data_IF_455540059864
#
_entry.id   IF_455540059864
#
_cell.length_a   1.000
_cell.length_b   1.000
_cell.length_c   1.000
_cell.angle_alpha   90.00
_cell.angle_beta   90.00
_cell.angle_gamma   90.00
#
_symmetry.space_group_name_H-M   'P 1'
#
loop_
_entity.id
_entity.type
_entity.pdbx_description
1 polymer ?
#
# COMPACT_ATOMS: atom_id res chain seq x y z
N UNK A 1 23.57 6.97 -28.47
CA UNK A 1 24.17 5.27 -28.55
C UNK A 1 23.39 4.55 -29.78
N UNK A 2 24.34 3.87 -30.48
CA UNK A 2 24.28 3.14 -31.45
C UNK A 2 24.34 1.62 -30.98
N UNK A 3 23.85 0.51 -31.62
CA UNK A 3 24.00 -0.94 -31.00
C UNK A 3 25.75 -1.32 -31.36
N UNK A 4 26.32 -0.08 -31.83
CA UNK A 4 28.42 -0.62 -32.12
C UNK A 4 28.45 -0.06 -30.64
N UNK A 5 27.70 0.56 -29.83
CA UNK A 5 27.91 1.11 -28.62
C UNK A 5 27.85 0.23 -27.48
N UNK A 6 27.32 -0.89 -27.50
CA UNK A 6 26.53 -1.45 -26.43
C UNK A 6 27.67 -2.50 -25.73
N UNK A 7 28.54 -2.91 -26.82
CA UNK A 7 29.31 -3.44 -26.06
C UNK A 7 31.13 -2.53 -25.56
N UNK A 8 30.95 -1.40 -25.77
CA UNK A 8 31.52 -0.42 -25.18
C UNK A 8 31.70 -0.57 -23.48
N UNK A 9 32.64 -0.77 -22.77
CA UNK A 9 32.71 -0.71 -21.21
C UNK A 9 33.15 0.97 -20.85
N UNK A 10 31.89 1.38 -20.08
CA UNK A 10 31.95 1.91 -19.36
C UNK A 10 32.17 1.83 -17.83
N UNK A 11 32.83 3.27 -17.04
CA UNK A 11 32.67 3.48 -15.73
C UNK A 11 30.97 2.93 -15.14
N UNK A 12 31.03 2.44 -14.21
CA UNK A 12 29.61 1.96 -13.15
C UNK A 12 29.97 2.62 -11.82
N UNK A 13 30.98 2.86 -11.54
CA UNK A 13 31.76 3.12 -10.19
C UNK A 13 30.21 3.91 -9.05
N UNK A 14 29.61 4.55 -9.91
CA UNK A 14 28.18 5.69 -8.86
C UNK A 14 27.09 4.99 -9.24
N UNK A 15 27.14 3.08 -9.54
CA UNK A 15 26.16 2.19 -9.85
C UNK A 15 26.23 1.63 -8.26
N UNK A 16 25.22 1.06 -8.18
CA UNK A 16 25.41 -0.31 -7.11
C UNK A 16 25.04 -1.46 -8.33
N UNK A 17 25.24 -1.77 -9.06
CA UNK A 17 25.32 -2.83 -10.35
C UNK A 17 26.45 -4.03 -9.79
N UNK A 18 27.36 -3.72 -8.84
CA UNK A 18 28.25 -4.77 -8.39
C UNK A 18 29.77 -4.63 -9.75
N UNK A 19 29.95 -3.76 -10.09
CA UNK A 19 30.72 -3.90 -11.28
C UNK A 19 31.50 -2.14 -11.33
N UNK A 20 32.51 -2.08 -11.48
CA UNK A 20 33.47 -0.93 -11.14
C UNK A 20 33.37 -0.29 -13.07
N UNK A 21 33.32 -1.41 -14.36
CA UNK A 21 33.08 -1.34 -15.52
C UNK A 21 32.53 -2.70 -15.63
N UNK A 22 31.37 -2.03 -16.83
CA UNK A 22 30.21 -2.91 -17.43
C UNK A 22 30.41 -2.18 -18.51
N UNK A 23 30.00 -3.17 -19.70
CA UNK A 23 29.72 -2.87 -21.07
C UNK A 23 28.23 -2.09 -20.83
N UNK A 24 27.96 -0.88 -22.29
CA UNK A 24 26.78 -0.57 -21.97
C UNK A 24 25.28 -1.35 -22.30
N UNK A 25 25.61 -2.33 -22.83
CA UNK A 25 24.39 -3.61 -22.83
C UNK A 25 23.96 -3.74 -21.16
N UNK A 26 25.17 -4.29 -20.67
CA UNK A 26 25.25 -4.85 -19.15
C UNK A 26 24.46 -3.55 -18.38
N UNK A 27 24.75 -2.12 -18.37
CA UNK A 27 24.49 -1.03 -17.43
C UNK A 27 23.18 -0.72 -17.87
N UNK A 28 22.50 -0.25 -19.60
CA UNK A 28 21.12 -0.51 -20.04
C UNK A 28 20.11 -1.88 -19.18
N UNK A 29 20.68 -2.43 -19.70
CA UNK A 29 19.97 -3.88 -19.13
C UNK A 29 19.71 -3.81 -17.10
N UNK A 30 20.76 -3.57 -16.76
CA UNK A 30 20.65 -3.34 -15.60
C UNK A 30 19.67 -2.14 -15.03
N UNK A 31 19.57 -0.93 -15.69
CA UNK A 31 19.20 0.11 -15.24
C UNK A 31 17.13 -0.12 -15.28
N UNK A 32 17.24 -0.90 -17.02
CA UNK A 32 15.85 -1.75 -17.04
C UNK A 32 15.36 -2.32 -16.00
N UNK A 33 15.82 -3.31 -15.74
CA UNK A 33 15.62 -4.20 -14.53
C UNK A 33 15.31 -3.91 -13.19
N UNK A 34 16.10 -2.45 -13.23
CA UNK A 34 15.62 -1.89 -11.93
C UNK A 34 14.56 -0.97 -11.87
N UNK A 35 14.66 -0.17 -12.56
CA UNK A 35 13.52 0.71 -12.90
C UNK A 35 12.32 1.03 -13.77
N UNK A 36 12.39 0.10 -14.63
CA UNK A 36 11.24 -0.40 -15.76
C UNK A 36 10.83 -1.49 -15.33
N UNK A 37 11.19 -2.34 -14.68
CA UNK A 37 10.10 -3.51 -14.04
C UNK A 37 8.40 -3.12 -13.24
N UNK A 38 8.27 -4.21 -12.42
CA UNK A 38 7.32 -4.49 -11.48
C UNK A 38 6.79 -2.84 -11.09
N UNK A 39 8.20 -2.30 -10.28
CA UNK A 39 8.87 -0.91 -9.51
C UNK A 39 9.11 -0.24 -10.33
N UNK A 40 8.14 0.68 -10.07
CA UNK A 40 8.78 2.57 -10.79
C UNK A 40 8.98 3.36 -9.40
N UNK A 41 10.41 3.91 -9.56
CA UNK A 41 10.55 4.81 -7.88
C UNK A 41 10.88 6.21 -8.63
N UNK A 42 10.15 6.98 -7.59
CA UNK A 42 10.11 8.84 -7.62
C UNK A 42 10.86 9.17 -6.43
N UNK A 43 12.42 9.54 -6.13
CA UNK A 43 13.06 9.93 -5.27
C UNK A 43 13.74 10.54 -5.23
N UNK A 44 14.60 10.98 -6.97
CA UNK A 44 15.08 12.11 -7.72
C UNK A 44 14.84 13.52 -7.21
N UNK A 45 13.64 13.49 -7.00
CA UNK A 45 13.15 15.28 -6.51
C UNK A 45 13.35 15.46 -5.40
N UNK A 46 13.96 14.54 -4.38
CA UNK A 46 14.47 15.03 -2.95
C UNK A 46 15.66 15.38 -3.02
N UNK A 47 16.25 16.45 -2.23
CA UNK A 47 17.33 17.67 -1.67
C UNK A 47 18.54 16.74 -1.88
N UNK A 48 18.31 15.78 -0.81
CA UNK A 48 19.18 15.44 0.61
C UNK A 48 20.08 13.85 -0.45
N UNK A 49 21.28 14.03 -0.91
CA UNK A 49 21.73 13.12 -0.81
C UNK A 49 22.32 12.19 -0.51
N UNK A 50 21.91 11.98 0.29
CA UNK A 50 22.15 10.67 1.67
C UNK A 50 20.70 9.97 1.30
N UNK A 51 19.09 10.56 1.57
CA UNK A 51 18.83 9.80 0.81
C UNK A 51 18.18 9.02 -0.54
N UNK A 52 19.02 9.79 -1.33
CA UNK A 52 19.12 9.62 -2.79
C UNK A 52 20.07 8.52 -2.79
N UNK A 53 21.24 8.05 -2.59
CA UNK A 53 22.07 7.51 -2.39
C UNK A 53 21.55 6.05 -1.65
N UNK A 54 20.77 6.37 -0.32
CA UNK A 54 20.04 5.28 0.69
C UNK A 54 19.42 4.15 -0.37
N UNK A 55 18.11 5.12 -1.59
CA UNK A 55 17.50 4.45 -2.25
C UNK A 55 18.17 3.74 -3.29
N UNK A 56 19.22 4.61 -4.07
CA UNK A 56 19.70 4.43 -5.54
C UNK A 56 20.31 2.78 -4.71
N UNK A 57 21.16 2.60 -3.83
CA UNK A 57 21.95 1.55 -3.20
C UNK A 57 20.98 0.23 -3.20
N UNK A 58 19.89 0.36 -2.43
CA UNK A 58 19.12 -0.80 -2.36
C UNK A 58 18.08 -1.59 -3.56
N UNK A 59 18.04 -0.46 -4.18
CA UNK A 59 17.49 -0.50 -5.72
C UNK A 59 18.18 -1.36 -6.80
N UNK A 60 19.44 -0.71 -6.72
CA UNK A 60 20.10 -1.34 -7.33
C UNK A 60 21.37 -2.09 -7.60
N UNK A 61 21.24 -2.63 -6.33
CA UNK A 61 21.82 -4.13 -5.81
C UNK A 61 21.04 -5.15 -5.82
N UNK A 62 19.84 -4.82 -5.80
CA UNK A 62 18.77 -5.76 -5.88
C UNK A 62 18.55 -5.90 -7.84
N UNK A 63 18.78 -4.78 -8.25
CA UNK A 63 18.09 -4.97 -9.48
C UNK A 63 16.17 -5.45 -9.39
N UNK A 64 15.84 -5.10 -8.86
CA UNK A 64 14.53 -5.25 -9.08
C UNK A 64 13.89 -6.62 -8.58
N UNK A 65 15.05 -7.01 -8.24
CA UNK A 65 14.50 -8.99 -8.42
C UNK A 65 14.53 -9.44 -6.43
N UNK A 66 13.68 -9.05 -6.10
CA UNK A 66 13.78 -9.21 -4.63
C UNK A 66 13.84 -11.18 -4.58
N UNK A 67 14.37 -11.32 -2.97
CA UNK A 67 15.07 -12.96 -3.05
C UNK A 67 14.33 -13.64 -2.40
N UNK A 68 13.01 -13.70 -2.46
CA UNK A 68 12.17 -14.36 -1.26
C UNK A 68 12.36 -16.33 -1.10
N UNK A 69 12.76 -16.31 0.09
CA UNK A 69 12.44 -18.31 0.20
C UNK A 69 10.69 -18.51 -0.31
N UNK A 70 11.07 -20.11 -0.35
CA UNK A 70 9.69 -20.52 -0.78
C UNK A 70 9.10 -20.45 0.40
N UNK A 71 9.11 -20.83 1.68
CA UNK A 71 8.12 -20.09 2.82
C UNK A 71 7.66 -18.94 3.10
N UNK A 72 8.09 -17.49 2.38
CA UNK A 72 7.77 -16.27 2.34
C UNK A 72 7.12 -16.23 1.07
N UNK A 73 7.45 -17.16 -0.01
CA UNK A 73 6.23 -17.23 -0.96
C UNK A 73 5.03 -17.45 -1.30
N UNK A 74 5.15 -18.39 -0.15
CA UNK A 74 3.97 -19.65 0.29
C UNK A 74 3.19 -18.50 0.94
N UNK A 75 3.65 -17.77 1.93
CA UNK A 75 3.26 -16.62 2.96
C UNK A 75 2.26 -15.96 2.10
N UNK A 76 3.01 -15.11 1.17
CA UNK A 76 2.54 -14.26 0.57
C UNK A 76 1.05 -14.68 -0.49
N UNK A 77 1.37 -15.75 -0.98
CA UNK A 77 0.25 -16.47 -1.97
C UNK A 77 -0.99 -16.61 -0.71
N UNK A 78 -0.64 -17.06 0.61
CA UNK A 78 -1.59 -17.32 1.68
C UNK A 78 -2.44 -16.01 1.88
N UNK A 79 -2.02 -14.72 1.92
CA UNK A 79 -2.47 -13.66 2.38
C UNK A 79 -3.19 -13.07 1.18
N UNK A 80 -2.57 -13.15 0.05
CA UNK A 80 -3.43 -13.16 -1.29
C UNK A 80 -4.63 -14.10 -1.39
N UNK A 81 -4.39 -15.53 -0.59
CA UNK A 81 -5.86 -16.52 -1.00
C UNK A 81 -7.01 -16.03 0.06
N UNK A 82 -6.49 -15.61 1.27
CA UNK A 82 -7.60 -14.94 2.59
C UNK A 82 -7.95 -13.79 2.24
N UNK A 83 -7.46 -13.14 1.08
CA UNK A 83 -7.79 -11.69 0.35
C UNK A 83 -9.08 -12.10 -0.50
N UNK A 84 -8.94 -12.74 -1.47
CA UNK A 84 -9.69 -13.35 -2.32
C UNK A 84 -11.26 -14.11 -1.84
N UNK A 85 -10.76 -15.31 -1.17
CA UNK A 85 -11.53 -16.10 -0.19
C UNK A 85 -12.62 -15.45 0.20
N UNK A 86 -12.45 -14.17 1.26
CA UNK A 86 -13.31 -13.76 2.19
C UNK A 86 -14.17 -12.95 1.27
N UNK A 87 -13.55 -12.13 -0.04
CA UNK A 87 -14.70 -11.42 -0.98
C UNK A 87 -15.99 -12.42 -1.51
N UNK A 88 -15.29 -13.77 -2.44
CA UNK A 88 -15.90 -14.45 -2.38
C UNK A 88 -16.86 -15.16 -2.04
N UNK A 89 -16.46 -15.38 -0.63
CA UNK A 89 -17.71 -15.66 -0.02
C UNK A 89 -19.02 -14.76 0.73
N UNK A 90 -18.11 -13.48 1.00
CA UNK A 90 -19.44 -12.85 0.92
C UNK A 90 -20.17 -12.27 -0.42
N UNK A 91 -19.88 -12.23 -1.66
CA UNK A 91 -20.30 -11.89 -2.92
C UNK A 91 -21.58 -13.50 -2.85
N UNK A 92 -21.13 -14.46 -2.24
CA UNK A 92 -22.04 -15.34 -3.05
C UNK A 92 -23.08 -15.43 -1.34
N UNK A 93 -22.53 -15.19 -0.43
CA UNK A 93 -23.63 -14.77 1.02
C UNK A 93 -24.31 -14.11 0.94
N UNK A 94 -24.37 -12.93 0.76
CA UNK A 94 -24.72 -11.86 1.11
C UNK A 94 -24.94 -10.54 -0.40
N UNK A 95 -25.51 -11.36 -1.78
CA UNK A 95 -25.93 -10.55 -2.60
C UNK A 95 -26.56 -9.69 -2.56
N UNK A 96 -25.91 -8.21 -2.94
CA UNK A 96 -26.38 -7.16 -3.27
C UNK A 96 -26.12 -6.07 -2.23
N UNK A 97 -25.65 -6.95 -1.17
CA UNK A 97 -25.14 -6.02 -0.03
C UNK A 97 -23.56 -5.52 -0.04
N UNK A 98 -23.70 -4.46 0.04
CA UNK A 98 -22.58 -2.91 0.09
C UNK A 98 -21.45 -3.56 0.74
N UNK A 99 -20.47 -3.92 0.11
CA UNK A 99 -19.44 -4.10 1.12
C UNK A 99 -18.39 -3.33 0.65
N UNK A 100 -17.62 -3.27 -0.58
CA UNK A 100 -16.59 -2.19 -1.39
C UNK A 100 -15.72 -3.32 -1.52
N UNK A 101 -15.43 -4.19 -2.05
CA UNK A 101 -15.15 -5.36 -2.33
C UNK A 101 -13.19 -4.84 -2.57
N UNK A 102 -12.11 -6.03 -2.23
CA UNK A 102 -10.86 -5.23 -2.72
C UNK A 102 -10.43 -5.94 -3.80
N UNK A 103 -11.50 -7.00 -4.32
CA UNK A 103 -10.70 -7.90 -5.67
C UNK A 103 -10.32 -7.09 -6.52
N UNK A 104 -9.09 -6.96 -7.18
CA UNK A 104 -8.74 -6.91 -8.10
C UNK A 104 -7.18 -5.98 -6.92
N UNK A 105 -6.96 -5.86 -6.01
CA UNK A 105 -6.20 -5.06 -5.65
C UNK A 105 -6.21 -6.17 -4.31
N UNK A 106 -5.69 -7.27 -4.30
CA UNK A 106 -5.63 -8.17 -2.89
C UNK A 106 -4.27 -8.41 -2.49
N UNK A 107 -3.00 -7.86 -3.33
CA UNK A 107 -1.49 -7.55 -2.63
C UNK A 107 -1.40 -6.57 -1.69
N UNK A 108 -2.51 -5.47 -1.87
CA UNK A 108 -2.77 -4.41 -0.40
C UNK A 108 -2.57 -5.49 1.08
N UNK A 109 -3.04 -6.67 1.16
CA UNK A 109 -3.11 -7.88 2.44
C UNK A 109 -1.55 -8.02 2.69
N UNK A 110 -1.34 -8.06 1.59
CA UNK A 110 0.02 -9.09 1.84
C UNK A 110 1.34 -7.73 2.13
N UNK A 111 0.98 -6.54 1.60
CA UNK A 111 2.01 -5.10 1.98
C UNK A 111 1.39 -4.93 3.00
N UNK A 112 -0.04 -4.72 3.60
CA UNK A 112 -0.07 -4.97 5.03
C UNK A 112 -0.04 -5.40 6.27
N UNK A 113 0.11 -6.93 6.27
CA UNK A 113 0.99 -8.18 6.58
C UNK A 113 2.46 -7.54 6.80
N UNK A 114 3.35 -7.23 6.01
CA UNK A 114 4.78 -7.16 5.53
C UNK A 114 4.70 -5.56 6.63
N UNK A 115 4.30 -4.78 6.70
CA UNK A 115 3.78 -3.35 7.69
C UNK A 115 3.67 -3.93 9.26
N UNK A 116 3.10 -4.78 9.13
CA UNK A 116 3.23 -5.21 10.64
C UNK A 116 4.29 -5.80 10.95
N UNK A 117 5.09 -6.80 10.37
CA UNK A 117 5.63 -8.49 10.78
C UNK A 117 6.98 -7.47 10.34
N UNK A 118 7.20 -6.31 9.81
CA UNK A 118 8.43 -5.98 9.33
C UNK A 118 8.60 -4.56 10.73
N UNK A 119 6.97 -4.20 11.07
CA UNK A 119 7.01 -2.83 12.14
C UNK A 119 7.61 -3.40 13.86
N UNK A 120 7.14 -4.81 13.87
CA UNK A 120 7.29 -5.16 14.77
C UNK A 120 8.60 -5.87 15.07
N UNK A 121 9.46 -6.57 14.61
CA UNK A 121 10.92 -6.75 14.04
C UNK A 121 12.07 -5.39 14.34
N UNK A 122 11.56 -4.16 13.81
CA UNK A 122 12.14 -2.83 14.17
C UNK A 122 11.43 -2.03 15.04
N UNK A 123 11.02 -3.15 15.95
CA UNK A 123 10.85 -2.44 17.75
C UNK A 123 9.53 -1.47 17.22
N UNK A 124 8.37 -1.24 16.47
CA UNK A 124 7.40 -1.28 16.79
C UNK A 124 6.22 -1.56 17.91
N UNK A 125 5.71 -0.61 18.59
CA UNK A 125 4.99 -1.68 19.60
C UNK A 125 3.28 -0.63 19.23
N UNK A 126 3.26 -0.08 18.46
CA UNK A 126 1.89 0.54 18.12
C UNK A 126 1.88 0.75 16.64
N UNK A 127 0.52 0.09 15.99
CA UNK A 127 0.53 0.53 14.52
C UNK A 127 -1.28 1.48 14.58
N UNK A 128 -1.41 2.57 13.93
CA UNK A 128 -2.30 3.13 14.19
C UNK A 128 -3.21 3.53 12.47
N UNK A 129 -4.10 3.03 11.88
CA UNK A 129 -4.30 2.63 10.73
C UNK A 129 -5.70 3.57 10.28
N UNK A 130 -5.29 4.84 9.55
CA UNK A 130 -6.12 5.54 9.00
C UNK A 130 -6.63 4.69 7.42
N UNK A 131 -7.95 4.15 7.19
CA UNK A 131 -8.52 4.09 6.06
C UNK A 131 -9.72 4.42 5.51
N UNK A 132 -10.11 4.45 3.76
CA UNK A 132 -11.46 4.48 3.37
C UNK A 132 -12.11 3.22 3.35
N UNK A 133 -13.00 2.94 2.48
CA UNK A 133 -14.41 1.85 2.48
C UNK A 133 -13.19 0.85 1.83
N UNK A 134 -12.37 0.93 0.82
CA UNK A 134 -11.92 0.09 0.35
C UNK A 134 -10.93 -1.19 0.68
N UNK A 135 -11.72 -2.18 0.67
CA UNK A 135 -10.63 -3.63 1.76
C UNK A 135 -11.57 -3.36 2.99
N UNK A 136 -11.93 -2.03 3.49
CA UNK A 136 -11.96 -2.13 4.92
C UNK A 136 -12.44 -3.48 5.81
N UNK A 137 -13.22 -4.17 5.14
CA UNK A 137 -13.82 -5.50 5.81
C UNK A 137 -12.91 -6.93 5.83
N UNK A 138 -12.00 -6.45 4.63
CA UNK A 138 -11.36 -7.36 4.45
C UNK A 138 -9.88 -6.97 5.17
N UNK A 139 -9.42 -5.97 5.57
CA UNK A 139 -8.46 -5.66 6.82
C UNK A 139 -8.76 -5.86 7.89
N UNK A 140 -10.44 -5.65 8.41
CA UNK A 140 -10.44 -5.96 9.89
C UNK A 140 -10.29 -7.50 10.16
N UNK A 141 -10.57 -8.34 9.21
CA UNK A 141 -10.69 -10.04 9.38
C UNK A 141 -9.46 -10.29 9.34
N UNK A 142 -8.80 -10.17 7.89
CA UNK A 142 -7.39 -10.70 7.46
C UNK A 142 -6.08 -10.10 8.42
N UNK A 143 -6.18 -8.73 8.88
CA UNK A 143 -5.14 -8.01 9.05
C UNK A 143 -5.29 -7.90 10.60
N UNK A 144 -6.32 -7.31 11.41
CA UNK A 144 -6.93 -7.05 12.47
C UNK A 144 -7.47 -8.31 13.37
N UNK A 145 -7.59 -9.39 12.58
CA UNK A 145 -8.14 -10.47 13.85
C UNK A 145 -9.49 -10.71 13.73
N UNK A 146 -10.26 -8.90 13.39
CA UNK A 146 -11.59 -9.73 13.76
C UNK A 146 -12.33 -10.97 13.57
N UNK A 147 -13.30 -11.91 14.36
CA UNK A 147 -13.61 -12.84 14.03
C UNK A 147 -14.40 -12.48 12.96
N UNK A 148 -14.62 -13.46 11.99
CA UNK A 148 -15.65 -13.80 10.79
C UNK A 148 -17.03 -14.10 11.21
N UNK A 149 -17.39 -14.79 12.37
CA UNK A 149 -18.69 -15.11 12.87
C UNK A 149 -19.08 -13.34 12.98
N UNK A 150 -18.25 -12.44 13.95
CA UNK A 150 -18.94 -11.26 13.98
C UNK A 150 -19.10 -10.23 12.63
N UNK A 151 -18.21 -10.13 12.17
CA UNK A 151 -18.42 -9.78 10.87
C UNK A 151 -19.98 -10.09 10.09
N UNK A 152 -20.27 -11.67 9.95
CA UNK A 152 -21.33 -12.20 9.51
C UNK A 152 -23.00 -11.77 10.56
N UNK A 153 -22.53 -11.46 11.69
CA UNK A 153 -23.74 -11.27 12.46
C UNK A 153 -24.11 -9.82 12.18
N UNK A 154 -23.06 -8.86 11.49
CA UNK A 154 -23.50 -7.22 11.06
C UNK A 154 -24.29 -7.45 9.92
N UNK A 155 -23.77 -8.42 9.54
CA UNK A 155 -24.35 -8.45 7.91
C UNK A 155 -25.24 -8.65 7.89
N UNK A 156 -25.70 -10.08 9.10
CA UNK A 156 -27.56 -10.70 9.69
C UNK A 156 -28.26 -9.28 10.33
N UNK A 157 -27.65 -8.29 10.37
CA UNK A 157 -28.57 -7.22 11.80
C UNK A 157 -29.13 -8.25 13.30
N UNK A 158 -27.55 -9.01 13.71
CA UNK A 158 -27.64 -9.55 14.89
C UNK A 158 -27.04 -9.24 15.68
N UNK A 159 -25.78 -8.53 15.59
CA UNK A 159 -24.65 -7.46 16.11
C UNK A 159 -25.91 -6.98 17.33
N UNK A 160 -24.87 -6.70 18.72
CA UNK A 160 -25.46 -6.20 19.57
C UNK A 160 -25.50 -4.81 19.29
N UNK A 161 -26.22 -3.85 19.41
CA UNK A 161 -25.93 -2.70 18.67
C UNK A 161 -26.12 -1.98 20.52
N UNK A 162 -24.95 -1.61 21.12
CA UNK A 162 -25.01 -0.88 22.60
C UNK A 162 -25.42 0.28 22.35
N UNK A 163 -25.05 1.13 21.11
CA UNK A 163 -25.27 2.85 20.52
C UNK A 163 -26.29 2.70 20.08
N UNK A 164 -27.42 3.92 20.89
CA UNK A 164 -28.39 4.54 20.02
C UNK A 164 -28.70 4.58 18.37
N UNK A 165 -27.59 5.18 17.43
CA UNK A 165 -27.57 5.61 16.67
C UNK A 165 -26.53 4.89 15.64
N UNK A 166 -25.61 4.08 16.08
CA UNK A 166 -24.67 3.13 15.20
C UNK A 166 -23.65 4.14 14.15
N UNK A 167 -23.10 2.99 13.42
CA UNK A 167 -22.50 3.76 11.81
C UNK A 167 -22.41 2.49 10.90
N UNK A 168 -22.45 2.83 9.91
CA UNK A 168 -22.24 1.23 8.83
C UNK A 168 -21.07 1.02 8.83
N UNK A 169 -21.29 -0.90 9.13
CA UNK A 169 -20.24 -1.38 8.89
C UNK A 169 -18.71 -1.63 9.08
N UNK A 170 -18.28 -0.42 7.28
CA UNK A 170 -17.28 0.44 7.28
C UNK A 170 -16.94 1.34 7.54
N UNK A 171 -17.44 1.37 8.59
CA UNK A 171 -16.77 2.52 9.38
C UNK A 171 -16.36 2.80 10.91
N UNK A 172 -16.62 1.28 11.26
CA UNK A 172 -16.51 0.35 12.68
C UNK A 172 -14.87 0.64 12.92
N UNK A 173 -14.22 1.17 14.01
CA UNK A 173 -12.65 0.87 14.57
C UNK A 173 -12.66 -0.62 15.23
N UNK A 174 -11.36 -1.22 15.14
CA UNK A 174 -11.35 -2.28 15.82
C UNK A 174 -9.96 -1.86 16.38
N UNK A 175 -9.57 -2.94 17.01
CA UNK A 175 -8.52 -2.92 18.23
C UNK A 175 -7.91 -4.57 18.16
N UNK A 176 -6.66 -5.00 18.44
CA UNK A 176 -6.12 -5.93 18.54
C UNK A 176 -4.64 -6.26 18.76
N UNK A 177 -3.87 -7.23 19.29
CA UNK A 177 -2.62 -7.57 19.70
C UNK A 177 -2.34 -8.60 18.16
N UNK A 178 -1.49 -8.21 17.22
CA UNK A 178 -0.94 -8.72 16.26
C UNK A 178 0.41 -9.75 16.89
N UNK A 179 0.96 -11.07 16.93
CA UNK A 179 2.00 -11.76 16.84
C UNK A 179 3.01 -11.38 15.57
N UNK A 180 4.24 -10.86 16.32
CA UNK A 180 5.15 -10.25 15.16
C UNK A 180 6.53 -11.22 15.57
N UNK A 181 7.97 -11.75 14.50
CA UNK A 181 8.78 -12.03 15.59
C UNK A 181 9.64 -11.08 16.26
N UNK A 182 8.98 -9.64 16.45
CA UNK A 182 9.97 -8.68 17.51
C UNK A 182 8.96 -8.79 18.77
N UNK A 183 7.71 -9.21 18.84
CA UNK A 183 6.69 -9.49 19.51
C UNK A 183 5.58 -9.13 19.67
N UNK A 184 4.29 -9.08 20.41
CA UNK A 184 3.33 -8.54 19.98
C UNK A 184 2.79 -6.93 19.57
N UNK A 185 2.62 -6.72 18.05
CA UNK A 185 2.42 -5.12 17.81
C UNK A 185 0.50 -5.13 18.48
N UNK A 186 0.55 -3.93 18.86
CA UNK A 186 -0.86 -3.25 19.24
C UNK A 186 -1.39 -2.54 17.71
N UNK A 187 -2.42 -2.89 17.45
CA UNK A 187 -3.03 -2.45 15.88
C UNK A 187 -4.50 -1.59 16.56
N UNK A 188 -4.41 -0.27 15.67
CA UNK A 188 -5.78 0.24 16.16
C UNK A 188 -6.37 0.80 14.84
N UNK A 189 -7.36 0.63 14.21
CA UNK A 189 -8.32 0.88 13.62
C UNK A 189 -8.69 1.85 13.48
N UNK A 190 -8.94 3.19 13.08
CA UNK A 190 -9.42 4.73 13.47
C UNK A 190 -10.95 3.95 12.68
N UNK A 191 -12.20 4.86 13.81
CA UNK A 191 -13.54 5.24 13.10
C UNK A 191 -13.36 6.03 12.19
N UNK A 192 -14.01 6.26 10.97
CA UNK A 192 -14.19 7.26 10.20
C UNK A 192 -15.07 6.89 9.61
N UNK A 193 -15.73 8.92 9.16
CA UNK A 193 -16.88 8.62 8.37
C UNK A 193 -17.05 8.46 6.59
N UNK A 194 -17.72 8.60 5.83
CA UNK A 194 -17.88 8.87 4.34
C UNK A 194 -16.75 9.55 3.73
N UNK A 195 -16.68 11.07 4.68
CA UNK A 195 -15.79 11.97 4.23
C UNK A 195 -14.22 11.25 3.74
N UNK A 196 -14.07 11.06 2.57
CA UNK A 196 -12.67 10.64 2.65
C UNK A 196 -11.69 11.80 2.76
N UNK A 197 -10.69 10.73 3.10
CA UNK A 197 -9.31 11.95 4.18
C UNK A 197 -9.33 12.42 4.98
N UNK A 198 -10.94 12.95 5.72
CA UNK A 198 -10.36 13.57 7.07
C UNK A 198 -9.73 12.82 8.57
N UNK A 199 -9.85 11.43 8.36
CA UNK A 199 -9.29 10.47 9.45
C UNK A 199 -7.82 10.78 9.30
N UNK A 200 -6.83 11.26 8.25
CA UNK A 200 -5.65 11.15 8.43
C UNK A 200 -5.32 12.09 9.39
N UNK A 201 -5.61 13.41 9.71
CA UNK A 201 -5.26 14.39 10.72
C UNK A 201 -5.98 14.08 11.93
N UNK A 202 -6.55 12.78 12.16
CA UNK A 202 -6.89 12.19 13.20
C UNK A 202 -6.26 11.20 13.98
N UNK A 203 -5.98 10.62 13.07
CA UNK A 203 -4.81 9.80 13.02
C UNK A 203 -3.48 9.94 13.40
N UNK A 204 -2.79 11.18 12.67
CA UNK A 204 -1.74 11.91 13.38
C UNK A 204 -1.65 12.39 14.64
N UNK A 205 -3.14 12.67 15.14
CA UNK A 205 -3.06 13.18 16.51
C UNK A 205 -3.28 11.90 17.38
N UNK A 206 -3.95 11.20 17.04
CA UNK A 206 -3.82 9.90 17.82
C UNK A 206 -2.80 9.50 17.98
N UNK A 207 -1.91 9.39 16.93
CA UNK A 207 -0.37 8.49 17.12
C UNK A 207 0.89 9.78 18.00
N UNK A 208 0.16 10.76 17.41
CA UNK A 208 0.95 11.97 18.27
C UNK A 208 0.50 11.98 20.23
N UNK A 209 -0.16 11.77 20.16
CA UNK A 209 -0.73 11.83 21.66
C UNK A 209 -0.25 10.33 22.67
N UNK A 210 -0.19 9.31 21.69
CA UNK A 210 0.61 8.22 21.93
C UNK A 210 1.88 7.77 22.12
N UNK A 211 2.72 8.69 21.25
CA UNK A 211 4.01 8.93 21.09
C UNK A 211 4.18 10.01 22.70
N UNK A 212 4.13 10.70 22.66
CA UNK A 212 3.65 11.66 24.05
C UNK A 212 3.83 10.72 25.14
N UNK A 213 2.22 9.53 25.32
CA UNK A 213 2.68 9.08 26.30
C UNK A 213 3.66 8.09 26.60
N UNK A 214 4.27 7.46 25.46
CA UNK A 214 5.10 6.69 25.73
C UNK A 214 6.95 7.15 25.71
N UNK A 215 6.58 8.65 25.42
CA UNK A 215 7.93 9.29 25.67
C UNK A 215 8.87 8.98 24.00
N UNK A 216 8.25 8.54 23.10
CA UNK A 216 8.95 8.31 21.86
C UNK A 216 8.66 9.62 21.49
N UNK A 217 10.23 10.27 21.70
CA UNK A 217 10.55 11.52 20.94
C UNK A 217 11.05 11.40 19.50
N UNK A 218 10.96 10.09 19.04
CA UNK A 218 11.48 10.57 17.85
C UNK A 218 10.57 9.09 16.79
N UNK A 219 9.37 8.81 17.22
CA UNK A 219 8.09 8.04 16.56
C UNK A 219 8.91 6.66 16.32
N UNK A 220 9.79 6.00 16.76
CA UNK A 220 10.27 5.10 16.63
C UNK A 220 9.01 3.68 17.14
N UNK A 221 8.16 3.75 18.17
CA UNK A 221 7.92 3.12 18.53
C UNK A 221 5.88 3.35 18.41
N UNK A 222 5.41 4.27 17.92
CA UNK A 222 4.09 4.27 17.27
C UNK A 222 4.07 4.54 15.46
N UNK A 223 3.30 4.08 14.77
CA UNK A 223 3.71 3.98 13.75
C UNK A 223 2.44 4.54 12.54
N UNK A 224 1.96 5.48 12.56
CA UNK A 224 0.95 5.70 11.54
C UNK A 224 1.01 5.15 10.28
N UNK A 225 0.07 4.52 10.21
CA UNK A 225 -0.11 4.15 8.30
C UNK A 225 -1.33 4.50 8.12
N UNK A 226 -1.35 5.31 7.10
CA UNK A 226 -2.49 5.98 6.12
C UNK A 226 -3.18 5.03 4.95
N UNK A 227 -4.26 4.74 4.45
CA UNK A 227 -4.32 4.28 3.80
C UNK A 227 -6.04 5.16 2.64
N UNK A 228 -5.27 5.05 1.13
CA UNK A 228 -5.93 5.81 0.51
C UNK A 228 -6.31 5.64 -1.04
N UNK A 229 -7.33 6.23 -1.22
CA UNK A 229 -7.92 5.55 -3.48
C UNK A 229 -7.44 6.69 -3.69
N UNK A 230 -7.08 6.58 -4.94
CA UNK A 230 -6.43 7.57 -6.03
C UNK A 230 -6.69 8.94 -6.37
N UNK A 231 -8.10 8.31 -6.15
CA UNK A 231 -9.23 10.04 -6.75
C UNK A 231 -9.04 11.18 -5.73
N UNK A 232 -9.05 10.36 -4.44
CA UNK A 232 -9.48 11.23 -3.13
C UNK A 232 -7.76 11.75 -2.77
N UNK A 233 -6.44 10.94 -2.62
CA UNK A 233 -5.30 11.47 -2.62
C UNK A 233 -4.87 12.47 -3.02
N UNK A 234 -4.93 13.32 -4.22
CA UNK A 234 -4.42 13.90 -5.16
C UNK A 234 -5.86 14.76 -5.17
N UNK A 235 -7.02 14.87 -4.37
CA UNK A 235 -8.02 15.53 -4.72
C UNK A 235 -9.06 16.16 -3.63
N UNK A 236 -8.48 15.69 -2.71
CA UNK A 236 -8.92 16.39 -1.23
C UNK A 236 -7.75 16.93 -0.66
N UNK A 237 -7.61 18.70 -0.43
CA UNK A 237 -6.91 20.06 0.24
C UNK A 237 -6.49 19.19 1.60
N UNK A 238 -7.27 18.48 2.60
CA UNK A 238 -7.22 17.90 3.84
C UNK A 238 -5.66 17.39 3.64
N UNK A 239 -5.70 16.14 2.40
CA UNK A 239 -4.32 15.55 2.37
C UNK A 239 -2.94 16.55 2.29
N UNK A 240 -3.39 17.61 1.40
CA UNK A 240 -2.38 18.80 1.59
C UNK A 240 -1.80 19.19 2.90
N UNK A 241 -2.92 19.56 3.92
CA UNK A 241 -3.06 20.14 5.10
C UNK A 241 -2.55 19.20 5.86
N UNK A 242 -2.68 17.85 5.78
CA UNK A 242 -1.96 16.36 6.90
C UNK A 242 -0.43 16.76 5.97
N UNK A 243 -0.04 16.40 4.87
CA UNK A 243 1.43 16.56 4.68
C UNK A 243 1.96 17.79 4.98
N UNK A 244 1.69 19.11 5.05
CA UNK A 244 2.63 20.12 5.60
C UNK A 244 2.58 20.36 6.56
N UNK A 245 2.33 18.86 7.81
CA UNK A 245 2.49 19.16 9.53
C UNK A 245 3.72 17.82 9.26
N UNK A 246 3.47 16.94 8.65
CA UNK A 246 4.64 16.03 8.53
C UNK A 246 5.93 16.63 9.76
N UNK A 247 6.68 17.23 9.45
CA UNK A 247 8.02 17.75 9.68
C UNK A 247 7.96 18.65 10.71
N UNK A 248 6.55 19.24 11.05
CA UNK A 248 6.11 20.42 11.89
C UNK A 248 6.52 20.29 13.77
N UNK A 249 7.39 20.92 14.24
CA UNK A 249 7.26 20.04 15.57
C UNK A 249 6.60 20.13 16.48
N UNK A 250 5.03 20.35 16.23
CA UNK A 250 3.41 20.06 17.30
C UNK A 250 3.03 19.11 16.70
N UNK A 251 3.33 18.83 15.52
CA UNK A 251 2.57 17.25 14.92
C UNK A 251 2.87 16.32 14.28
N UNK A 252 4.53 16.17 14.32
CA UNK A 252 5.50 15.17 13.29
C UNK A 252 5.26 14.16 14.23
N UNK A 253 5.44 12.94 13.74
CA UNK A 253 5.31 11.43 14.24
C UNK A 253 6.28 10.73 13.68
N UNK A 254 6.80 11.20 13.07
CA UNK A 254 8.31 10.80 13.02
C UNK A 254 8.02 9.70 11.61
N UNK A 255 7.36 10.60 10.58
CA UNK A 255 7.31 9.43 9.40
C UNK A 255 5.88 8.71 9.37
N UNK A 256 5.04 8.99 8.14
CA UNK A 256 3.76 8.60 8.09
C UNK A 256 4.21 7.08 7.03
N UNK A 257 3.59 6.19 6.98
CA UNK A 257 3.87 5.38 5.72
C UNK A 257 2.23 5.26 4.91
N UNK A 258 2.29 5.68 3.49
CA UNK A 258 0.86 6.12 3.13
C UNK A 258 0.86 4.93 1.76
N UNK A 259 -0.48 4.16 2.08
CA UNK A 259 -0.64 3.12 0.78
C UNK A 259 -1.56 3.54 0.16
N UNK A 260 -1.06 3.96 -1.19
CA UNK A 260 -2.51 4.04 -2.18
C UNK A 260 -2.95 2.80 -2.90
N UNK A 261 -4.09 2.28 -3.03
CA UNK A 261 -5.03 1.59 -3.66
C UNK A 261 -5.54 1.53 -4.74
N UNK A 262 -4.23 2.24 -5.87
CA UNK A 262 -4.69 3.08 -6.87
C UNK A 262 -5.20 1.78 -7.84
N UNK A 263 -6.49 1.61 -7.73
CA UNK A 263 -7.88 1.35 -8.68
C UNK A 263 -7.67 1.70 -9.96
N UNK A 264 -7.24 3.01 -10.31
CA UNK A 264 -7.33 4.24 -11.58
C UNK A 264 -8.66 4.42 -12.11
N UNK A 265 -9.67 4.16 -11.14
CA UNK A 265 -11.20 4.80 -11.38
C UNK A 265 -11.19 5.52 -9.87
N UNK A 266 -11.80 6.68 -9.74
CA UNK A 266 -12.92 7.16 -8.46
C UNK A 266 -14.45 6.54 -8.87
N UNK A 267 -15.44 6.21 -8.45
CA UNK A 267 -16.71 6.08 -8.66
C UNK A 267 -16.84 5.59 -10.37
N UNK A 268 -17.39 6.25 -11.11
CA UNK A 268 -17.65 6.45 -12.85
C UNK A 268 -16.05 7.53 -13.09
N UNK A 269 -15.47 8.15 -12.97
CA UNK A 269 -14.52 8.89 -13.47
C UNK A 269 -13.61 7.89 -13.28
N UNK A 270 -12.75 7.66 -14.53
CA UNK A 270 -11.66 7.30 -14.62
C UNK A 270 -10.20 7.76 -15.61
N UNK A 271 -10.89 8.57 -16.48
CA UNK A 271 -10.35 9.99 -17.41
C UNK A 271 -9.29 10.37 -16.59
N UNK A 272 -8.03 10.39 -16.51
CA UNK A 272 -6.86 10.99 -15.90
C UNK A 272 -7.28 12.62 -15.83
N UNK A 273 -7.83 12.83 -16.63
CA UNK A 273 -7.93 14.43 -16.96
C UNK A 273 -9.20 14.95 -16.23
N UNK A 274 -10.02 14.14 -15.97
CA UNK A 274 -11.05 14.16 -14.45
C UNK A 274 -11.01 14.36 -13.38
N UNK A 275 -9.55 13.81 -13.45
CA UNK A 275 -9.74 13.05 -11.97
C UNK A 275 -8.17 13.84 -11.60
N UNK A 276 -7.45 14.35 -11.94
CA UNK A 276 -6.00 15.54 -11.93
C UNK A 276 -5.44 15.87 -12.60
N UNK A 277 -4.76 16.96 -12.13
CA UNK A 277 -3.68 17.70 -13.02
C UNK A 277 -2.20 17.40 -13.11
N UNK A 278 -1.93 16.33 -12.37
CA UNK A 278 -0.52 15.53 -12.32
C UNK A 278 -0.67 14.32 -12.93
N UNK A 279 0.52 13.78 -13.38
CA UNK A 279 0.64 12.41 -13.83
C UNK A 279 0.41 11.34 -12.78
N UNK A 280 0.62 11.34 -11.45
CA UNK A 280 0.72 10.22 -10.56
C UNK A 280 -0.76 10.88 -9.47
N UNK A 281 -1.29 10.16 -9.19
CA UNK A 281 -1.90 10.56 -7.92
C UNK A 281 -1.61 10.84 -6.39
N UNK A 282 -0.24 10.63 -6.22
CA UNK A 282 0.88 10.58 -5.53
C UNK A 282 1.66 12.36 -5.51
N UNK A 283 1.70 12.60 -6.94
CA UNK A 283 2.57 13.83 -6.83
C UNK A 283 2.16 14.97 -6.32
N UNK A 284 1.36 15.33 -4.89
CA UNK A 284 0.93 16.09 -3.66
C UNK A 284 1.78 15.56 -3.09
N UNK A 285 2.63 14.41 -2.83
CA UNK A 285 3.51 14.10 -1.49
C UNK A 285 5.35 14.72 -2.17
N UNK A 286 5.17 14.97 -3.27
CA UNK A 286 6.67 15.89 -3.29
C UNK A 286 6.38 17.13 -2.71
N UNK A 287 5.52 17.97 -2.72
CA UNK A 287 5.80 19.07 -1.50
C UNK A 287 6.65 19.19 -0.43
N UNK A 288 6.53 17.70 0.56
CA UNK A 288 7.58 17.74 1.37
C UNK A 288 8.61 16.58 1.20
N UNK A 289 9.08 16.46 -0.05
CA UNK A 289 10.09 15.33 -0.73
C UNK A 289 9.77 13.96 -0.89
N UNK A 290 8.91 13.51 -0.03
CA UNK A 290 8.56 11.86 -0.02
C UNK A 290 8.71 11.18 -1.14
N UNK A 291 9.91 10.28 -0.83
CA UNK A 291 9.43 9.18 -1.57
C UNK A 291 8.29 8.98 -2.02
N UNK A 292 7.98 8.00 -3.19
CA UNK A 292 6.89 7.11 -3.98
C UNK A 292 7.88 5.91 -4.93
N UNK A 293 7.15 4.57 -4.55
CA UNK A 293 7.27 3.82 -5.32
C UNK A 293 6.02 3.00 -5.74
N UNK A 294 6.03 3.00 -7.03
CA UNK A 294 4.46 2.76 -7.73
C UNK A 294 5.06 0.84 -7.94
N UNK A 295 3.95 0.70 -7.78
CA UNK A 295 4.24 -0.95 -7.39
C UNK A 295 2.76 -1.85 -8.75
N UNK A 296 3.31 -2.92 -9.02
CA UNK A 296 2.37 -3.17 -10.12
C UNK A 296 1.69 -4.42 -9.04
N UNK A 297 0.60 -4.25 -8.70
CA UNK A 297 -0.49 -4.78 -7.85
C UNK A 297 -0.68 -6.69 -8.43
N UNK A 298 -0.36 -6.81 -9.67
CA UNK A 298 -0.40 -8.43 -9.93
C UNK A 298 1.24 -8.88 -10.13
N UNK A 299 2.10 -8.05 -9.48
CA UNK A 299 3.28 -8.84 -8.82
C UNK A 299 3.58 -8.27 -7.17
N UNK A 300 2.72 -9.68 -6.57
CA UNK A 300 2.81 -9.59 -4.88
C UNK A 300 4.22 -9.78 -4.15
N UNK A 301 5.25 -10.05 -4.87
CA UNK A 301 6.70 -10.06 -4.00
C UNK A 301 7.13 -8.56 -4.42
N UNK A 302 6.61 -7.78 -5.52
CA UNK A 302 7.80 -6.77 -5.82
C UNK A 302 6.72 -5.34 -4.93
N UNK A 303 5.24 -6.08 -4.79
CA UNK A 303 4.53 -5.19 -3.47
C UNK A 303 5.05 -5.53 -2.01
N UNK A 304 5.46 -6.68 -1.53
CA UNK A 304 5.97 -7.00 -0.28
C UNK A 304 7.46 -6.29 -0.15
N UNK A 305 8.02 -6.56 -1.60
CA UNK A 305 9.47 -5.83 -1.35
C UNK A 305 9.15 -4.20 -1.17
N UNK A 306 8.89 -3.42 -2.33
CA UNK A 306 8.43 -2.04 -2.03
C UNK A 306 8.04 -1.80 -0.46
N UNK A 307 6.51 -2.80 -0.15
CA UNK A 307 6.62 -2.41 1.32
C UNK A 307 7.75 -2.24 2.43
N UNK A 308 8.77 -3.02 2.25
CA UNK A 308 10.19 -3.75 3.09
C UNK A 308 10.89 -2.12 2.72
N UNK A 309 10.80 -1.73 1.60
CA UNK A 309 11.91 -0.67 1.27
C UNK A 309 11.14 0.52 2.15
N UNK A 310 9.85 0.72 2.05
CA UNK A 310 9.29 1.70 2.87
C UNK A 310 9.37 1.96 4.32
N UNK A 311 9.31 0.89 4.97
CA UNK A 311 9.15 0.64 6.19
C UNK A 311 10.87 1.35 6.62
N UNK A 312 12.13 0.66 6.06
CA UNK A 312 13.21 0.75 6.19
C UNK A 312 13.00 2.40 6.10
N UNK A 313 12.70 3.01 5.32
CA UNK A 313 12.89 4.27 4.88
C UNK A 313 12.57 5.27 6.08
N UNK A 314 11.41 4.84 6.22
CA UNK A 314 10.82 5.48 7.05
C UNK A 314 11.34 5.55 8.53
N UNK A 315 11.88 4.18 8.98
CA UNK A 315 12.86 3.97 10.35
C UNK A 315 14.24 4.52 10.26
N UNK A 316 14.52 4.93 9.07
CA UNK A 316 16.16 5.67 8.74
C UNK A 316 15.73 6.92 8.71
N UNK A 317 15.18 7.55 7.96
CA UNK A 317 14.89 9.04 8.34
C UNK A 317 13.93 9.74 8.79
N UNK A 318 13.02 8.94 9.42
CA UNK A 318 11.56 9.62 10.47
C UNK A 318 10.97 10.59 9.37
N UNK A 319 11.05 10.21 8.08
CA UNK A 319 10.07 10.47 7.17
C UNK A 319 9.12 10.09 6.57
N UNK A 320 7.82 11.04 5.42
CA UNK A 320 7.03 9.84 5.20
C UNK A 320 7.66 9.18 4.06
N UNK A 321 6.53 8.23 3.79
CA UNK A 321 7.00 7.39 1.97
C UNK A 321 5.89 7.30 1.62
N UNK A 322 5.40 6.41 0.77
CA UNK A 322 4.11 6.42 -0.18
C UNK A 322 4.29 5.21 -0.94
N UNK A 323 3.64 4.25 -1.19
CA UNK A 323 3.47 2.93 -1.40
C UNK A 323 2.01 3.06 -2.56
N UNK A 324 2.44 3.57 -4.13
CA UNK A 324 1.43 3.33 -4.55
C UNK A 324 1.24 2.02 -5.15
N UNK A 325 0.46 0.99 -4.77
CA UNK A 325 -0.28 -0.26 -5.41
C UNK A 325 -0.91 -0.06 -6.59
N UNK A 326 -0.68 -0.04 -7.62
CA UNK A 326 -1.26 0.28 -9.24
C UNK A 326 -1.89 -1.23 -9.76
N UNK A 327 -3.63 -0.95 -9.27
CA UNK A 327 -4.19 -1.91 -9.24
C UNK A 327 -5.21 -2.05 -10.35
N UNK A 328 -6.72 -2.53 -9.58
CA UNK A 328 -7.50 -2.62 -10.26
C UNK A 328 -9.26 -3.33 -9.67
N UNK A 329 -10.56 -2.51 -9.79
CA UNK A 329 -11.70 -3.21 -9.23
C UNK A 329 -12.22 -3.91 -10.45
N UNK A 330 -12.36 -5.18 -9.91
CA UNK A 330 -12.59 -5.97 -10.44
C UNK A 330 -14.66 -5.82 -10.68
N UNK A 331 -15.09 -5.44 -9.32
CA UNK A 331 -16.65 -5.17 -9.63
C UNK A 331 -16.94 -3.92 -9.47
N UNK A 332 -17.98 -2.94 -10.13
CA UNK A 332 -18.93 -1.54 -9.79
C UNK A 332 -18.50 -0.65 -8.53
N UNK A 333 -18.26 -0.08 -8.44
CA UNK A 333 -17.80 1.00 -7.09
C UNK A 333 -18.72 0.68 -6.02
N UNK A 334 -19.61 0.31 -5.93
CA UNK A 334 -20.95 -1.05 -5.29
C UNK A 334 -20.88 -2.13 -6.28
N UNK A 335 -21.08 -3.28 -5.46
CA UNK A 335 -21.55 -4.55 -5.75
C UNK A 335 -22.97 -4.44 -6.33
N UNK A 336 -24.14 -3.47 -6.34
CA UNK A 336 -25.08 -3.38 -7.25
C UNK A 336 -24.73 -2.43 -8.16
N UNK A 337 -23.70 -1.74 -8.53
CA UNK A 337 -23.44 -0.89 -9.80
C UNK A 337 -22.56 -1.51 -11.19
N UNK A 338 -23.14 -0.98 -12.45
CA UNK A 338 -22.86 -1.61 -13.38
C UNK A 338 -21.87 -0.51 -13.94
N UNK A 339 -20.30 -0.86 -13.78
CA UNK A 339 -19.01 0.13 -14.27
C UNK A 339 -18.84 0.00 -16.00
N UNK A 340 -19.49 -1.11 -16.61
CA UNK A 340 -19.49 -0.99 -17.86
C UNK A 340 -20.06 -0.16 -18.90
N UNK A 341 -21.23 0.87 -18.63
CA UNK A 341 -21.80 1.84 -18.74
C UNK A 341 -20.95 2.89 -19.16
N UNK A 342 -20.18 3.10 -18.48
CA UNK A 342 -19.23 4.78 -18.36
C UNK A 342 -17.23 3.64 -18.42
N UNK A 343 -17.45 2.97 -18.28
CA UNK A 343 -16.07 2.26 -18.17
C UNK A 343 -15.78 0.97 -18.80
N UNK A 344 -16.50 1.06 -20.55
CA UNK A 344 -16.68 -0.41 -20.88
C UNK A 344 -15.52 -1.01 -21.52
N UNK A 345 -14.55 -0.47 -21.54
CA UNK A 345 -13.39 -1.14 -22.46
C UNK A 345 -12.39 -1.47 -21.49
N UNK A 346 -11.95 -0.63 -20.29
CA UNK A 346 -11.72 -1.22 -18.74
C UNK A 346 -12.01 -2.32 -18.79
N UNK A 347 -13.38 -2.35 -18.11
CA UNK A 347 -14.17 -3.39 -17.48
C UNK A 347 -13.89 -4.78 -18.62
N UNK A 348 -13.96 -4.95 -20.37
CA UNK A 348 -13.73 -5.97 -21.21
C UNK A 348 -12.47 -6.37 -20.19
N UNK A 349 -11.17 -5.80 -20.57
CA UNK A 349 -10.04 -6.36 -20.03
C UNK A 349 -9.86 -7.08 -18.97
N UNK A 350 -10.75 -6.25 -17.82
CA UNK A 350 -10.73 -6.56 -16.41
C UNK A 350 -11.62 -8.20 -16.37
N UNK A 351 -12.58 -8.48 -17.33
CA UNK A 351 -13.14 -9.68 -17.53
C UNK A 351 -12.22 -10.93 -17.96
N UNK A 352 -11.66 -10.35 -19.05
CA UNK A 352 -10.63 -11.43 -19.48
C UNK A 352 -9.21 -11.44 -18.71
N UNK A 353 -9.71 -10.74 -17.44
CA UNK A 353 -8.04 -10.78 -16.38
C UNK A 353 -8.31 -11.83 -15.35
N UNK A 354 -7.02 -12.74 -15.03
CA UNK A 354 -7.73 -13.99 -14.22
C UNK A 354 -7.56 -13.93 -12.43
N UNK A 355 -6.96 -12.36 -12.55
CA UNK A 355 -7.44 -12.30 -11.09
C UNK A 355 -5.83 -11.96 -10.26
N UNK A 356 -5.35 -11.43 -9.44
CA UNK A 356 -3.59 -11.79 -8.69
C UNK A 356 -3.75 -12.95 -8.24
N UNK A 357 -4.31 -13.53 -7.32
CA UNK A 357 -3.93 -15.22 -6.96
C UNK A 357 -3.61 -15.86 -7.72
N UNK A 358 -4.88 -16.16 -8.92
CA UNK A 358 -3.99 -16.83 -9.57
C UNK A 358 -3.16 -16.51 -10.06
N UNK A 359 -2.71 -15.60 -10.75
CA UNK A 359 -1.06 -14.91 -11.48
C UNK A 359 -0.36 -15.41 -10.98
N UNK A 360 -0.18 -15.00 -9.39
CA UNK A 360 0.70 -15.34 -7.93
C UNK A 360 1.07 -17.14 -7.99
N UNK A 361 -0.12 -17.46 -8.09
CA UNK A 361 -0.16 -19.29 -8.02
C UNK A 361 0.30 -19.97 -9.27
N UNK A 362 0.15 -19.69 -10.41
CA UNK A 362 0.48 -19.97 -11.83
C UNK A 362 1.75 -19.77 -11.70
N UNK A 363 3.13 -18.00 -11.45
CA UNK A 363 4.03 -18.47 -11.24
C UNK A 363 4.68 -19.19 -10.61
N UNK A 364 4.06 -19.55 -9.31
CA UNK A 364 5.05 -20.34 -8.37
C UNK A 364 5.07 -22.11 -8.98
N UNK A 365 4.01 -22.26 -9.19
CA UNK A 365 4.00 -23.40 -10.06
C UNK A 365 4.93 -23.60 -10.80
N UNK A 366 5.43 -22.78 -12.13
CA UNK A 366 6.23 -22.79 -13.06
C UNK A 366 7.53 -22.67 -12.79
N UNK A 367 7.81 -22.43 -11.36
CA UNK A 367 8.90 -22.35 -10.78
C UNK A 367 9.47 -23.42 -9.81
N UNK A 368 8.55 -24.81 -9.54
CA UNK A 368 8.83 -25.83 -9.40
C UNK A 368 9.13 -26.91 -10.19
#
# INVERSE_FOLDING_TARGET
LTESDMDISFSAVNSYFGGETMTLRQIVQALRETYCGSIGSEFMHGSDPAEKRWWQERLEKARGKPNFSADEKKHILDRLTAAEGLERFLHTKYVGQKRFSLEGGESFIAAMDEVIQRGGERGVQEIVIGMAHRGRLNVLVNTLGKMPADLFAEFEHKAAEDLPAGDVKYHQGFSSDVSTPGGPVHLSLAFNPSHLEIVNPVVEGSVRARQDRRGDTVGAQVLPVLVHGDAAFGGQGVVQETLAMAQTRGYRTGGTVHIIINNQIGFTTSDPRDLRSTWYCSDVVKMIEAPVLHVNGDDPEAVVWATQLCMDYRAEFKKDVVLDIVCFRKLGHNEQDTPALTQPLMYKKIAAHPGTRKVYGDKLVAQT
#
